data_IF_024627156375
#
_entry.id   IF_024627156375
#
_cell.length_a   1.000
_cell.length_b   1.000
_cell.length_c   1.000
_cell.angle_alpha   90.00
_cell.angle_beta   90.00
_cell.angle_gamma   90.00
#
_symmetry.space_group_name_H-M   'P 1'
#
loop_
_entity.id
_entity.type
_entity.pdbx_description
1 polymer ?
#
# COMPACT_ATOMS: atom_id res chain seq x y z
N UNK A 1 -2.34 -13.57 16.52
CA UNK A 1 -2.85 -11.95 16.80
C UNK A 1 -1.72 -12.06 18.00
N UNK A 2 -0.86 -10.53 17.57
CA UNK A 2 -0.17 -10.44 18.73
C UNK A 2 -0.30 -9.66 19.78
N UNK A 3 -0.71 -10.13 20.93
CA UNK A 3 -1.59 -9.40 22.12
C UNK A 3 -1.03 -7.94 22.63
N UNK A 4 0.71 -8.28 22.45
CA UNK A 4 1.45 -7.66 23.01
C UNK A 4 1.34 -5.97 22.40
N UNK A 5 1.18 -5.80 21.28
CA UNK A 5 1.09 -4.75 20.22
C UNK A 5 0.01 -3.89 20.62
N UNK A 6 0.71 -2.37 20.08
CA UNK A 6 -0.19 -1.42 20.60
C UNK A 6 -0.33 -0.25 19.76
N UNK A 7 -1.67 0.15 19.17
CA UNK A 7 -1.65 1.32 18.32
C UNK A 7 -1.49 2.48 18.35
N UNK A 8 -0.94 3.25 17.98
CA UNK A 8 0.05 4.77 18.36
C UNK A 8 -1.01 5.52 17.03
N UNK A 9 -0.91 5.26 16.03
CA UNK A 9 -1.42 6.13 14.67
C UNK A 9 -1.61 5.76 13.75
N UNK A 10 -2.54 5.57 13.00
CA UNK A 10 -2.92 5.69 11.61
C UNK A 10 -2.60 6.86 10.81
N UNK A 11 -1.56 6.82 9.75
CA UNK A 11 -1.09 7.93 8.93
C UNK A 11 -1.40 8.10 7.73
N UNK A 12 -1.09 7.27 7.00
CA UNK A 12 -1.85 7.58 5.31
C UNK A 12 -1.93 6.15 4.57
N UNK A 13 -2.24 6.13 3.62
CA UNK A 13 -2.53 5.18 2.36
C UNK A 13 -1.48 4.54 1.87
N UNK A 14 -1.29 3.46 1.88
CA UNK A 14 -0.51 2.39 1.48
C UNK A 14 -0.84 1.88 0.22
N UNK A 15 -0.87 2.23 -1.17
CA UNK A 15 -1.45 1.91 -1.99
C UNK A 15 -1.06 0.82 -2.90
N UNK A 16 -1.93 -0.10 -3.07
CA UNK A 16 -1.41 -1.11 -3.51
C UNK A 16 -1.41 -0.85 -5.17
N UNK A 17 -0.09 -1.19 -6.08
CA UNK A 17 -0.42 -0.96 -7.58
C UNK A 17 0.60 -2.30 -7.84
N UNK A 18 -0.18 -2.74 -8.70
CA UNK A 18 -0.17 -3.64 -9.93
C UNK A 18 0.74 -2.90 -10.91
N UNK A 19 2.24 -2.86 -11.19
CA UNK A 19 3.15 -2.32 -12.28
C UNK A 19 3.11 -3.38 -13.13
N UNK A 20 3.02 -2.97 -14.71
CA UNK A 20 3.22 -3.84 -15.87
C UNK A 20 3.62 -2.39 -16.70
N UNK A 21 4.13 -2.80 -18.14
CA UNK A 21 4.83 -2.29 -18.88
C UNK A 21 3.86 -2.79 -19.93
N UNK A 22 3.44 -1.59 -20.84
CA UNK A 22 2.13 -1.93 -21.79
C UNK A 22 2.37 -2.83 -23.03
N UNK A 23 3.74 -2.98 -23.68
CA UNK A 23 4.07 -4.02 -24.48
C UNK A 23 3.43 -5.61 -23.66
N UNK A 24 3.53 -5.62 -22.85
CA UNK A 24 2.75 -6.98 -21.79
C UNK A 24 1.52 -7.05 -22.08
N UNK A 25 0.78 -6.20 -22.74
CA UNK A 25 -0.55 -6.47 -22.74
C UNK A 25 -1.67 -6.37 -21.47
N UNK A 26 -0.79 -6.64 -19.99
CA UNK A 26 -2.14 -6.58 -19.04
C UNK A 26 -2.65 -5.55 -18.78
N UNK A 27 -4.14 -5.96 -18.57
CA UNK A 27 -5.11 -4.31 -18.66
C UNK A 27 -5.65 -4.94 -17.40
N UNK A 28 -5.77 -5.92 -16.83
CA UNK A 28 -6.65 -6.18 -15.64
C UNK A 28 -6.07 -7.57 -15.12
N UNK A 29 -6.29 -7.68 -13.58
CA UNK A 29 -5.41 -8.73 -12.63
C UNK A 29 -5.93 -9.99 -13.40
N UNK A 30 -6.73 -10.35 -14.10
CA UNK A 30 -7.20 -11.76 -14.48
C UNK A 30 -6.33 -11.72 -15.48
N UNK A 31 -5.71 -10.73 -16.50
CA UNK A 31 -4.48 -11.16 -17.42
C UNK A 31 -3.04 -11.58 -16.82
N UNK A 32 -2.82 -11.34 -15.60
CA UNK A 32 -2.26 -11.82 -14.79
C UNK A 32 -1.87 -13.74 -14.44
N UNK A 33 -2.71 -14.56 -14.94
CA UNK A 33 -2.84 -15.89 -15.11
C UNK A 33 -2.01 -16.48 -16.30
N UNK A 34 -1.33 -17.10 -15.82
CA UNK A 34 0.10 -17.63 -16.61
C UNK A 34 1.32 -16.61 -16.95
N UNK A 35 1.38 -15.61 -16.21
CA UNK A 35 2.54 -14.53 -16.26
C UNK A 35 3.29 -15.21 -15.39
N UNK A 36 4.47 -14.29 -15.15
CA UNK A 36 5.82 -14.04 -14.11
C UNK A 36 5.60 -12.45 -13.24
N UNK A 37 5.31 -13.04 -12.12
CA UNK A 37 4.53 -11.80 -11.34
C UNK A 37 5.57 -11.61 -10.22
N UNK A 38 6.10 -10.61 -9.59
CA UNK A 38 7.06 -10.07 -9.25
C UNK A 38 5.77 -9.75 -8.09
N UNK A 39 5.53 -10.43 -6.92
CA UNK A 39 4.32 -10.12 -5.64
C UNK A 39 4.83 -9.42 -4.30
N UNK A 40 6.24 -9.39 -4.54
CA UNK A 40 7.09 -8.75 -2.79
C UNK A 40 7.89 -9.52 -2.40
N UNK A 41 8.52 -8.75 -1.61
CA UNK A 41 9.59 -9.69 -0.36
C UNK A 41 8.78 -10.90 0.35
N UNK A 42 9.26 -12.05 0.05
CA UNK A 42 8.58 -13.33 0.59
C UNK A 42 8.32 -12.90 1.92
N UNK A 43 7.03 -13.18 2.47
CA UNK A 43 6.86 -12.73 3.50
C UNK A 43 6.21 -11.24 4.11
N UNK A 44 6.00 -10.53 3.42
CA UNK A 44 6.29 -8.56 3.68
C UNK A 44 4.83 -8.59 3.31
N UNK A 45 4.24 -7.62 3.55
CA UNK A 45 3.45 -6.96 3.69
C UNK A 45 2.16 -6.96 2.23
N UNK A 46 3.52 -6.18 1.17
CA UNK A 46 3.10 -6.33 -0.21
C UNK A 46 2.66 -7.61 -0.81
N UNK A 47 3.43 -9.27 0.15
CA UNK A 47 3.31 -10.37 -0.95
C UNK A 47 1.62 -10.63 -0.18
N UNK A 48 1.47 -10.54 1.03
CA UNK A 48 0.26 -10.89 1.86
C UNK A 48 -0.85 -9.81 0.72
N UNK A 49 -0.42 -8.87 0.72
CA UNK A 49 -1.97 -7.86 -0.03
C UNK A 49 -2.08 -8.49 -1.36
N UNK A 50 -0.76 -8.72 -2.76
CA UNK A 50 -0.51 -9.55 -3.65
C UNK A 50 -1.37 -10.54 -4.20
N UNK A 51 -1.32 -11.51 -2.74
CA UNK A 51 -2.26 -12.72 -2.94
C UNK A 51 -3.53 -12.88 -2.96
N UNK A 52 -4.06 -12.24 -1.17
CA UNK A 52 -5.36 -12.03 -1.03
C UNK A 52 -6.02 -10.90 -2.66
N UNK A 53 -5.38 -10.15 -3.14
CA UNK A 53 -5.88 -9.70 -4.30
C UNK A 53 -6.05 -10.36 -5.47
N UNK A 54 -5.15 -11.61 -5.56
CA UNK A 54 -5.39 -12.65 -6.26
C UNK A 54 -6.18 -13.92 -6.53
N UNK A 55 -6.10 -13.94 -5.46
CA UNK A 55 -6.96 -14.83 -4.62
C UNK A 55 -8.55 -14.56 -4.80
N UNK A 56 -8.94 -12.77 -4.63
CA UNK A 56 -10.23 -12.21 -4.88
C UNK A 56 -10.77 -12.60 -6.69
N UNK A 57 -9.88 -12.53 -7.44
CA UNK A 57 -9.99 -12.74 -8.97
C UNK A 57 -9.75 -14.17 -9.53
N UNK A 58 -9.87 -15.45 -8.06
CA UNK A 58 -9.67 -16.31 -7.91
C UNK A 58 -8.43 -17.15 -9.02
N UNK A 59 -7.66 -16.37 -8.72
CA UNK A 59 -5.81 -16.84 -9.16
C UNK A 59 -4.82 -16.81 -7.97
N UNK A 60 -4.35 -18.07 -7.99
CA UNK A 60 -3.71 -18.99 -6.54
C UNK A 60 -2.29 -18.68 -7.56
N UNK A 61 -0.78 -18.68 -6.41
CA UNK A 61 0.35 -18.68 -6.68
C UNK A 61 0.71 -20.37 -7.63
N UNK A 62 -0.36 -21.37 -7.39
CA UNK A 62 -0.14 -21.74 -8.95
C UNK A 62 -0.64 -21.82 -10.63
N UNK A 63 -1.03 -20.50 -10.61
CA UNK A 63 -1.83 -20.21 -11.40
C UNK A 63 -0.99 -18.81 -12.11
N UNK A 64 0.11 -18.65 -12.29
CA UNK A 64 0.95 -17.55 -11.75
C UNK A 64 2.55 -18.24 -11.94
N UNK A 65 3.90 -17.43 -12.31
CA UNK A 65 5.18 -17.74 -11.67
C UNK A 65 5.30 -17.02 -10.95
N UNK A 66 5.93 -17.11 -9.90
CA UNK A 66 5.81 -15.99 -8.55
C UNK A 66 7.29 -16.01 -8.67
N UNK A 67 7.72 -14.70 -8.63
CA UNK A 67 8.87 -14.30 -8.05
C UNK A 67 8.39 -13.07 -7.03
N UNK A 68 9.53 -13.75 -5.83
CA UNK A 68 9.81 -12.71 -4.38
C UNK A 68 10.57 -11.99 -4.57
N UNK A 69 10.34 -10.65 -4.77
CA UNK A 69 11.52 -9.27 -5.20
C UNK A 69 10.97 -8.11 -4.29
N UNK A 70 11.67 -7.50 -4.21
CA UNK A 70 12.30 -6.17 -4.03
C UNK A 70 11.32 -5.26 -4.47
N UNK A 71 10.67 -3.59 -4.02
CA UNK A 71 9.89 -2.89 -5.24
C UNK A 71 10.94 -2.48 -6.03
N UNK A 72 12.36 -2.47 -5.88
CA UNK A 72 13.27 -1.97 -6.70
C UNK A 72 13.79 -3.29 -7.53
N UNK A 73 13.83 -4.42 -7.11
CA UNK A 73 14.52 -5.08 -7.65
C UNK A 73 13.19 -5.75 -8.89
N UNK A 74 12.07 -5.55 -8.56
CA UNK A 74 10.73 -6.21 -9.22
C UNK A 74 10.53 -4.93 -10.53
N UNK A 75 10.83 -3.58 -10.15
CA UNK A 75 11.16 -2.70 -11.18
C UNK A 75 12.03 -2.96 -12.31
N UNK A 76 13.27 -3.28 -11.82
CA UNK A 76 14.67 -3.28 -12.72
C UNK A 76 14.19 -5.00 -12.92
N UNK A 77 13.57 -6.02 -12.77
CA UNK A 77 13.27 -7.02 -13.65
C UNK A 77 12.23 -6.26 -14.95
N UNK A 78 11.23 -5.81 -14.70
CA UNK A 78 10.58 -5.58 -15.67
C UNK A 78 11.03 -4.48 -16.71
N UNK A 79 12.06 -4.01 -16.43
CA UNK A 79 12.79 -2.97 -17.56
C UNK A 79 13.40 -3.92 -18.60
N UNK A 80 13.95 -5.22 -17.69
CA UNK A 80 15.28 -5.91 -18.54
C UNK A 80 13.45 -7.28 -19.33
N UNK A 81 12.52 -7.00 -18.65
CA UNK A 81 11.72 -8.39 -19.43
C UNK A 81 11.83 -9.63 -18.81
N UNK A 82 12.03 -9.75 -17.56
CA UNK A 82 12.39 -10.33 -16.63
C UNK A 82 10.92 -11.08 -15.68
N UNK A 83 10.28 -10.23 -15.91
CA UNK A 83 8.87 -10.81 -14.88
C UNK A 83 8.13 -9.72 -15.86
N UNK A 84 6.67 -10.09 -15.69
CA UNK A 84 5.07 -9.34 -16.49
C UNK A 84 4.67 -8.49 -16.38
N UNK A 85 4.86 -8.16 -14.58
CA UNK A 85 4.31 -7.66 -13.94
C UNK A 85 4.71 -7.99 -12.67
N UNK A 86 4.64 -6.38 -11.46
CA UNK A 86 5.47 -6.35 -10.12
C UNK A 86 4.37 -5.53 -9.33
N UNK A 87 4.27 -5.93 -7.81
CA UNK A 87 3.35 -5.33 -6.89
C UNK A 87 4.23 -4.62 -6.37
N UNK A 88 3.88 -3.13 -6.19
CA UNK A 88 4.21 -2.12 -5.58
C UNK A 88 2.76 -2.18 -3.80
N UNK A 89 3.65 -1.72 -3.02
CA UNK A 89 2.94 -1.32 -1.74
C UNK A 89 3.48 0.07 -1.20
N UNK A 90 3.02 1.04 -1.52
CA UNK A 90 3.57 2.26 -1.30
C UNK A 90 2.32 3.30 -1.17
N UNK A 91 3.24 4.87 -0.32
CA UNK A 91 2.11 5.73 -0.78
C UNK A 91 2.79 6.55 -2.37
N UNK A 92 1.89 7.18 -3.14
CA UNK A 92 1.90 7.27 -4.96
C UNK A 92 2.41 9.02 -4.70
N UNK A 93 3.20 9.99 -5.55
CA UNK A 93 3.81 8.54 -6.38
C UNK A 93 4.87 8.00 -5.82
N UNK A 94 5.03 6.94 -6.22
CA UNK A 94 6.43 5.92 -5.49
C UNK A 94 7.41 5.95 -6.50
N UNK A 95 9.00 6.00 -6.32
CA UNK A 95 10.27 6.24 -6.75
C UNK A 95 10.53 5.16 -7.90
N UNK A 96 10.47 4.05 -7.40
CA UNK A 96 10.35 3.00 -7.95
C UNK A 96 9.18 2.77 -9.57
N UNK A 97 8.31 3.46 -9.45
CA UNK A 97 7.55 3.15 -10.59
C UNK A 97 7.64 4.28 -11.35
N UNK A 98 7.90 5.66 -10.87
CA UNK A 98 8.08 6.90 -11.71
C UNK A 98 9.58 6.23 -12.34
N UNK A 99 10.29 5.44 -12.08
CA UNK A 99 11.82 5.55 -12.95
C UNK A 99 11.34 4.09 -13.51
N UNK A 100 10.38 2.96 -13.25
CA UNK A 100 9.73 2.20 -14.78
C UNK A 100 9.06 3.19 -15.62
N UNK A 101 8.24 3.81 -15.30
CA UNK A 101 7.68 5.07 -16.61
C UNK A 101 8.03 6.13 -17.17
N UNK A 102 9.53 6.73 -16.22
CA UNK A 102 10.84 7.39 -17.31
C UNK A 102 11.71 6.29 -18.33
N UNK A 103 11.56 5.17 -18.07
CA UNK A 103 12.34 4.27 -18.75
C UNK A 103 12.00 3.51 -20.06
N UNK A 104 10.08 3.07 -19.73
CA UNK A 104 9.52 2.48 -20.24
C UNK A 104 7.99 2.95 -20.64
N UNK A 105 7.25 2.18 -21.03
CA UNK A 105 6.13 2.89 -20.94
C UNK A 105 5.13 2.11 -19.96
N UNK A 106 5.32 2.78 -18.41
CA UNK A 106 4.58 1.78 -17.28
C UNK A 106 3.05 2.28 -17.24
N UNK A 107 2.62 0.94 -17.07
CA UNK A 107 0.65 1.00 -16.63
C UNK A 107 0.87 0.20 -15.54
N UNK A 108 -0.51 1.42 -14.68
CA UNK A 108 -0.79 0.44 -13.61
C UNK A 108 -2.34 -0.69 -13.94
N UNK A 109 -2.19 -1.73 -13.30
CA UNK A 109 -3.24 -2.41 -13.89
C UNK A 109 -4.33 -1.71 -12.48
N UNK A 110 -5.81 -1.74 -13.20
CA UNK A 110 -6.90 -1.60 -12.49
C UNK A 110 -7.55 -2.77 -11.83
N UNK A 111 -8.26 -2.11 -10.41
CA UNK A 111 -8.66 -3.47 -9.91
C UNK A 111 -9.88 -2.86 -10.09
N UNK A 112 -10.97 -4.19 -10.06
CA UNK A 112 -12.51 -4.13 -10.16
C UNK A 112 -12.96 -3.37 -8.81
N UNK A 113 -13.86 -2.31 -9.13
CA UNK A 113 -14.14 -1.90 -7.55
C UNK A 113 -15.34 -2.61 -6.83
N UNK A 114 -15.89 -3.94 -7.49
CA UNK A 114 -16.74 -4.58 -7.22
C UNK A 114 -15.63 -5.83 -6.51
N UNK A 115 -14.67 -6.16 -6.91
CA UNK A 115 -13.29 -7.18 -6.03
C UNK A 115 -12.96 -6.47 -4.79
N UNK A 116 -12.57 -5.12 -4.67
CA UNK A 116 -12.53 -4.21 -3.95
C UNK A 116 -13.66 -4.39 -2.82
N UNK A 117 -14.83 -4.29 -3.38
CA UNK A 117 -15.92 -4.45 -2.46
C UNK A 117 -16.04 -5.73 -1.61
N UNK A 118 -15.95 -6.86 -2.41
CA UNK A 118 -15.57 -8.18 -1.64
C UNK A 118 -14.18 -8.45 -0.65
N UNK A 119 -12.82 -7.34 -0.82
CA UNK A 119 -12.18 -7.41 -0.32
C UNK A 119 -11.91 -7.01 0.52
N UNK A 120 -12.76 -5.92 0.89
CA UNK A 120 -12.84 -5.33 2.33
C UNK A 120 -13.74 -5.68 3.01
N UNK A 121 -14.60 -6.26 2.68
CA UNK A 121 -15.83 -7.59 3.84
C UNK A 121 -14.96 -8.75 4.08
N UNK A 122 -13.91 -9.23 3.59
CA UNK A 122 -13.27 -10.45 4.32
C UNK A 122 -12.21 -9.87 4.74
N UNK A 123 -11.62 -8.81 4.45
CA UNK A 123 -10.49 -8.12 5.36
C UNK A 123 -10.64 -6.53 5.48
N UNK A 124 -11.28 -5.88 6.69
CA UNK A 124 -11.45 -4.47 7.01
C UNK A 124 -10.64 -3.57 7.10
N UNK A 125 -9.26 -4.44 6.82
CA UNK A 125 -8.40 -2.99 6.85
C UNK A 125 -7.85 -2.24 5.54
N UNK A 126 -8.62 -2.75 4.18
CA UNK A 126 -8.41 -2.34 3.00
C UNK A 126 -9.32 -1.21 2.85
N UNK A 127 -8.94 -0.55 2.16
CA UNK A 127 -9.77 1.21 2.19
C UNK A 127 -9.63 1.18 0.60
N UNK A 128 -11.02 1.88 -0.13
CA UNK A 128 -10.54 1.73 -1.64
C UNK A 128 -9.78 3.15 -1.97
N UNK A 129 -8.94 3.50 -2.91
CA UNK A 129 -8.27 4.34 -3.34
C UNK A 129 -8.01 4.50 -5.38
N UNK A 130 -7.86 5.33 -5.58
CA UNK A 130 -7.84 5.52 -6.58
C UNK A 130 -6.41 6.67 -6.90
N UNK A 131 -5.88 6.17 -7.79
CA UNK A 131 -4.84 6.68 -8.33
C UNK A 131 -4.89 7.84 -9.29
N UNK A 132 -4.91 9.04 -8.95
CA UNK A 132 -5.53 10.16 -10.10
C UNK A 132 -4.46 9.91 -11.49
N UNK A 133 -5.31 10.13 -12.57
CA UNK A 133 -4.41 10.32 -14.02
C UNK A 133 -3.23 11.26 -13.77
N UNK A 134 -2.39 11.66 -14.75
CA UNK A 134 -1.46 12.34 -14.50
C UNK A 134 -0.16 11.89 -13.31
N UNK A 135 -0.43 10.92 -12.77
CA UNK A 135 0.70 10.81 -10.74
C UNK A 135 2.17 9.66 -11.85
N UNK A 136 1.75 9.71 -12.53
CA UNK A 136 3.01 8.66 -13.62
C UNK A 136 3.35 9.13 -15.12
N UNK A 137 4.01 9.52 -15.41
CA UNK A 137 4.41 9.78 -16.73
C UNK A 137 3.81 8.75 -17.66
N UNK A 138 2.99 9.36 -19.01
CA UNK A 138 2.22 8.19 -19.77
C UNK A 138 1.09 7.87 -19.06
N UNK A 139 0.96 7.85 -18.11
CA UNK A 139 -0.61 7.32 -17.05
C UNK A 139 -1.95 8.64 -17.60
N UNK A 140 -2.74 8.23 -18.66
CA UNK A 140 -3.73 8.93 -19.21
C UNK A 140 -4.95 8.52 -18.34
N UNK A 141 -5.26 7.82 -17.90
CA UNK A 141 -6.33 7.51 -16.94
C UNK A 141 -6.35 7.57 -15.40
N UNK A 142 -7.35 7.65 -15.21
CA UNK A 142 -7.28 7.13 -13.42
C UNK A 142 -7.07 5.99 -12.97
N UNK A 143 -6.75 5.12 -12.43
CA UNK A 143 -6.41 3.62 -11.93
C UNK A 143 -6.98 3.22 -10.21
N UNK A 144 -8.11 2.55 -10.30
CA UNK A 144 -8.88 2.16 -8.88
C UNK A 144 -8.25 1.02 -8.60
N UNK A 145 -8.07 1.53 -7.25
CA UNK A 145 -6.65 0.33 -6.66
C UNK A 145 -7.68 0.38 -5.04
N UNK A 146 -7.14 -0.65 -4.16
CA UNK A 146 -6.99 -0.69 -2.72
C UNK A 146 -5.70 0.18 -2.28
N UNK A 147 -6.12 0.35 -0.82
CA UNK A 147 -4.71 0.76 0.25
C UNK A 147 -5.01 0.09 1.62
N UNK A 148 -3.72 0.05 2.27
CA UNK A 148 -4.19 -0.75 3.68
C UNK A 148 -3.45 0.74 4.06
N UNK A 149 -3.71 1.19 5.48
CA UNK A 149 -3.24 2.38 6.37
C UNK A 149 -1.64 1.93 7.00
N UNK A 150 -0.67 2.65 6.60
CA UNK A 150 0.88 2.67 7.75
C UNK A 150 0.06 3.00 9.36
N UNK A 151 0.60 2.33 9.88
CA UNK A 151 0.29 2.41 11.43
C UNK A 151 1.87 3.01 12.25
N UNK A 152 1.92 3.68 13.28
CA UNK A 152 2.66 3.12 14.09
C UNK A 152 2.16 2.05 15.22
N UNK A 153 2.90 1.53 15.48
CA UNK A 153 2.50 0.59 16.76
C UNK A 153 3.85 0.58 17.73
N UNK A 154 3.72 0.45 18.95
CA UNK A 154 3.98 0.45 20.33
C UNK A 154 3.98 -1.09 21.07
N UNK A 155 4.40 -1.43 21.62
CA UNK A 155 4.23 -2.59 22.45
C UNK A 155 3.37 -2.16 23.94
N UNK A 156 2.72 -3.42 24.68
CA UNK A 156 2.56 -3.03 26.11
C UNK A 156 3.74 -2.40 27.02
N UNK A 157 4.95 -2.71 26.96
CA UNK A 157 5.86 -2.05 27.31
C UNK A 157 5.76 -0.33 27.11
N UNK A 158 5.17 0.32 26.17
CA UNK A 158 5.51 1.35 25.82
C UNK A 158 3.78 2.01 27.40
N UNK A 159 4.94 2.98 27.94
CA UNK A 159 3.79 3.57 28.84
C UNK A 159 2.92 4.57 28.09
N UNK A 160 2.04 4.86 28.85
CA UNK A 160 0.89 5.66 27.95
C UNK A 160 1.06 7.24 28.03
N UNK A 161 1.93 7.46 29.16
CA UNK A 161 2.41 8.79 29.15
C UNK A 161 3.38 9.05 27.62
N UNK A 162 4.29 8.46 27.52
CA UNK A 162 5.18 8.30 26.43
C UNK A 162 4.73 8.01 24.96
N UNK A 163 3.60 6.96 24.71
CA UNK A 163 2.32 6.88 24.02
C UNK A 163 1.97 8.17 23.39
N UNK A 164 1.55 8.84 24.43
CA UNK A 164 0.88 10.66 23.69
C UNK A 164 2.03 11.20 23.48
N UNK A 165 3.15 11.21 24.05
CA UNK A 165 4.05 12.53 24.06
C UNK A 165 4.67 11.88 21.69
N UNK A 166 4.72 10.54 21.81
CA UNK A 166 5.03 10.48 20.55
C UNK A 166 3.81 10.61 19.61
N UNK A 167 2.38 10.42 19.55
CA UNK A 167 1.96 11.36 18.68
C UNK A 167 1.69 12.99 18.91
N UNK A 168 1.74 13.29 20.42
CA UNK A 168 2.11 14.79 19.98
C UNK A 168 3.04 15.21 19.79
N UNK A 169 4.31 15.09 19.41
CA UNK A 169 5.46 15.10 19.11
C UNK A 169 4.89 15.39 17.53
N UNK A 170 4.76 14.16 16.96
CA UNK A 170 4.55 14.04 15.40
C UNK A 170 3.12 14.89 15.07
N UNK A 171 2.22 14.85 15.58
CA UNK A 171 0.94 15.67 15.15
C UNK A 171 1.00 17.58 15.54
N UNK A 172 1.88 17.65 16.27
CA UNK A 172 2.86 19.10 16.15
C UNK A 172 3.76 19.65 15.55
N UNK A 173 4.31 18.56 14.16
CA UNK A 173 5.12 18.75 13.38
C UNK A 173 4.51 18.03 12.11
N UNK A 174 3.33 17.99 11.78
CA UNK A 174 2.96 17.81 10.16
C UNK A 174 3.82 18.32 8.98
N UNK A 175 4.00 19.87 9.27
CA UNK A 175 4.53 20.33 8.14
C UNK A 175 6.07 20.28 7.87
N UNK A 176 6.79 19.23 8.87
CA UNK A 176 7.88 18.89 8.28
C UNK A 176 7.56 17.52 7.66
N UNK A 177 6.50 16.88 7.97
CA UNK A 177 5.78 15.62 7.36
C UNK A 177 5.70 15.53 6.17
N UNK A 178 4.89 17.18 5.60
CA UNK A 178 4.47 17.09 4.19
C UNK A 178 5.36 17.42 3.17
N UNK A 179 6.43 18.68 4.13
CA UNK A 179 7.50 18.53 3.01
C UNK A 179 8.74 17.80 2.59
N UNK A 180 8.39 16.54 3.66
CA UNK A 180 9.52 15.45 3.20
C UNK A 180 9.14 14.54 2.21
N UNK A 181 7.71 14.16 2.46
CA UNK A 181 7.08 13.32 0.96
C UNK A 181 5.79 14.35 1.04
N UNK A 182 5.13 13.91 -0.35
CA UNK A 182 3.82 14.09 -0.86
C UNK A 182 2.75 13.43 0.05
N UNK A 183 3.09 11.84 0.18
CA UNK A 183 2.10 11.64 1.67
C UNK A 183 1.76 11.90 2.22
N UNK A 184 2.69 12.89 3.07
CA UNK A 184 2.74 13.50 4.34
C UNK A 184 1.43 14.36 4.28
N UNK A 185 0.68 15.21 3.31
CA UNK A 185 -0.60 15.38 3.25
C UNK A 185 -1.99 14.43 3.78
N UNK A 186 -1.55 13.39 3.87
CA UNK A 186 -2.78 12.52 4.54
C UNK A 186 -2.28 12.20 5.94
N UNK A 187 -1.31 12.78 6.56
CA UNK A 187 -1.22 12.32 7.80
C UNK A 187 -2.10 13.33 8.85
N UNK A 188 -3.11 12.94 9.10
CA UNK A 188 -4.02 14.32 9.73
C UNK A 188 -4.59 13.49 11.02
N UNK A 189 -4.93 14.66 12.19
CA UNK A 189 -5.62 13.85 13.16
C UNK A 189 -7.03 13.46 12.90
N UNK A 190 -7.69 14.03 11.91
CA UNK A 190 -9.02 13.25 11.90
C UNK A 190 -9.07 12.12 10.95
N UNK A 191 -8.44 11.28 10.73
CA UNK A 191 -7.81 9.77 10.19
C UNK A 191 -7.17 8.92 10.75
N UNK A 192 -6.50 9.56 12.18
CA UNK A 192 -5.17 8.84 13.04
C UNK A 192 -5.70 7.32 13.64
N UNK A 193 -7.05 7.12 13.32
CA UNK A 193 -7.89 6.12 14.14
C UNK A 193 -8.76 5.56 12.91
N UNK A 194 -8.27 5.59 12.19
CA UNK A 194 -8.92 4.82 10.69
C UNK A 194 -8.11 3.32 10.01
N UNK A 195 -8.62 2.64 10.46
CA UNK A 195 -8.61 0.88 9.76
C UNK A 195 -7.53 0.46 10.92
N UNK A 196 -7.41 1.46 12.58
CA UNK A 196 -7.00 0.90 13.60
C UNK A 196 -7.38 -0.83 13.53
N UNK A 197 -6.81 -1.56 13.72
CA UNK A 197 -7.52 -2.97 13.91
C UNK A 197 -6.78 -3.91 15.20
N UNK A 198 -5.86 -2.72 15.74
CA UNK A 198 -5.46 -3.65 17.24
C UNK A 198 -5.40 -2.67 18.52
N UNK A 199 -5.82 -2.65 19.74
CA UNK A 199 -6.09 -2.52 20.34
C UNK A 199 -4.71 -0.68 20.58
N UNK A 200 -5.37 0.83 20.83
CA UNK A 200 -4.55 1.32 20.98
C UNK A 200 -4.22 1.90 22.63
N UNK A 201 -2.68 2.42 22.50
CA UNK A 201 -2.22 2.63 23.42
C UNK A 201 -3.20 3.85 24.32
N UNK A 202 -3.37 4.39 25.47
CA UNK A 202 -4.66 4.90 26.01
C UNK A 202 -3.98 6.19 25.93
N UNK A 203 -2.47 6.69 26.28
CA UNK A 203 -2.06 8.15 26.08
C UNK A 203 -1.96 8.36 24.83
N UNK A 204 -1.61 7.79 23.73
CA UNK A 204 -1.89 8.09 22.19
C UNK A 204 -3.55 8.31 22.10
N UNK A 205 -4.11 7.53 22.41
CA UNK A 205 -5.94 7.51 21.88
C UNK A 205 -6.24 9.20 22.56
N UNK A 206 -5.95 8.82 23.76
CA UNK A 206 -6.51 10.52 24.44
C UNK A 206 -6.01 11.50 23.59
N UNK A 207 -4.68 11.60 23.27
CA UNK A 207 -4.20 12.90 22.33
C UNK A 207 -4.88 13.18 21.00
N UNK A 208 -5.06 11.49 20.39
CA UNK A 208 -5.69 11.94 19.23
C UNK A 208 -7.47 12.10 19.23
N UNK A 209 -8.57 11.83 20.31
CA UNK A 209 -9.46 12.46 20.68
C UNK A 209 -9.63 13.59 21.09
N UNK A 210 -8.67 13.96 21.74
CA UNK A 210 -8.68 15.57 22.72
C UNK A 210 -8.52 16.53 21.29
N UNK A 211 -9.22 17.61 21.25
CA UNK A 211 -9.62 18.86 20.26
C UNK A 211 -9.01 20.02 20.38
#
# INVERSE_FOLDING_TARGET
>A
KVESLRGLAALYPETVQFVTTQDKGIKTIADLKGKKVAVGASGSGAEANARQILEAYGITYNDIDVQYLSFGEAVDALKDGNVDAGVVVAGFPTAAVQDLAANKSAAIVDIDPKISDQLMQKYPYYTKMVIPKGTYPGQTEDVNTVAVKCVIVGTTKLSDEMGGEIVKALYTHLDRMKAAHAVGKYITKDTALEGMSIQMNAGAEKYLKSN
#
